data_IF_128161600996
#
_entry.id   IF_128161600996
#
_cell.length_a   1.000
_cell.length_b   1.000
_cell.length_c   1.000
_cell.angle_alpha   90.00
_cell.angle_beta   90.00
_cell.angle_gamma   90.00
#
_symmetry.space_group_name_H-M   'P 1'
#
loop_
_entity.id
_entity.type
_entity.pdbx_description
1 polymer ?
#
# COMPACT_ATOMS: atom_id res chain seq x y z
N UNK A 1 24.28 -32.60 36.66
CA UNK A 1 23.30 -31.37 36.20
C UNK A 1 23.37 -30.76 35.25
N UNK A 2 24.62 -30.13 35.37
CA UNK A 2 25.17 -28.80 34.96
C UNK A 2 25.86 -28.97 33.34
N UNK A 3 26.49 -30.11 33.48
CA UNK A 3 27.01 -30.61 31.79
C UNK A 3 26.17 -30.72 30.78
N UNK A 4 24.86 -31.21 30.83
CA UNK A 4 23.98 -31.20 29.39
C UNK A 4 23.84 -29.70 28.71
N UNK A 5 23.67 -28.57 29.58
CA UNK A 5 23.44 -27.15 29.56
C UNK A 5 24.38 -26.78 28.58
N UNK A 6 25.63 -26.79 29.30
CA UNK A 6 26.66 -26.28 27.99
C UNK A 6 26.70 -26.83 27.00
N UNK A 7 26.81 -28.18 26.74
CA UNK A 7 26.34 -29.05 25.74
C UNK A 7 25.11 -27.93 24.36
N UNK A 8 24.42 -27.73 25.09
CA UNK A 8 23.20 -27.60 24.60
C UNK A 8 23.35 -25.95 24.34
N UNK A 9 23.59 -25.38 25.27
CA UNK A 9 24.48 -23.69 24.26
C UNK A 9 25.50 -24.05 23.06
N UNK A 10 26.57 -25.01 23.29
CA UNK A 10 27.55 -25.37 22.18
C UNK A 10 26.74 -25.16 21.57
N UNK A 11 26.04 -26.44 21.06
CA UNK A 11 24.99 -26.58 19.73
C UNK A 11 24.49 -25.67 19.15
N UNK A 12 23.83 -24.51 19.98
CA UNK A 12 23.12 -23.48 19.37
C UNK A 12 24.41 -22.28 18.81
N UNK A 13 25.20 -22.17 19.42
CA UNK A 13 26.42 -21.49 18.37
C UNK A 13 27.11 -22.04 17.44
N UNK A 14 27.20 -23.48 17.29
CA UNK A 14 27.64 -24.21 16.06
C UNK A 14 26.51 -24.58 14.97
N UNK A 15 25.11 -24.15 15.45
CA UNK A 15 23.91 -23.82 14.85
C UNK A 15 23.76 -23.40 13.39
N UNK A 16 24.42 -23.83 12.42
CA UNK A 16 24.12 -23.34 11.21
C UNK A 16 22.34 -23.24 10.87
N UNK A 17 22.03 -21.75 10.76
CA UNK A 17 20.55 -22.11 10.65
C UNK A 17 20.54 -21.88 8.96
N UNK A 18 19.61 -22.89 8.34
CA UNK A 18 18.90 -22.95 7.13
C UNK A 18 19.33 -23.82 6.24
N UNK A 19 19.49 -25.54 6.67
CA UNK A 19 19.18 -26.35 5.34
C UNK A 19 17.57 -26.61 5.31
N UNK A 20 17.04 -26.02 4.38
CA UNK A 20 15.63 -26.57 3.91
C UNK A 20 15.21 -26.37 3.03
N UNK A 21 15.46 -27.61 1.94
CA UNK A 21 15.09 -28.38 1.13
C UNK A 21 14.73 -28.26 -0.31
N UNK A 22 15.40 -28.81 -0.92
CA UNK A 22 15.42 -28.74 -2.53
C UNK A 22 14.32 -29.97 -2.99
N UNK A 23 13.61 -29.40 -3.51
CA UNK A 23 12.94 -30.62 -4.16
C UNK A 23 12.93 -30.21 -5.79
N UNK A 24 13.69 -31.41 -6.48
CA UNK A 24 13.55 -31.47 -7.72
C UNK A 24 12.02 -31.94 -8.31
N UNK A 25 11.85 -31.61 -9.20
CA UNK A 25 12.15 -32.50 -11.08
C UNK A 25 11.11 -31.92 -11.69
N UNK A 26 11.32 -31.51 -13.10
CA UNK A 26 12.10 -31.10 -14.02
C UNK A 26 11.42 -30.77 -15.59
N UNK A 27 12.42 -29.44 -15.87
CA UNK A 27 12.75 -29.70 -17.61
C UNK A 27 11.22 -29.64 -18.87
N UNK A 28 11.28 -28.47 -19.51
CA UNK A 28 10.70 -28.50 -20.68
C UNK A 28 10.84 -26.71 -21.48
N UNK A 29 11.67 -27.20 -22.10
CA UNK A 29 12.27 -25.94 -23.43
C UNK A 29 13.13 -24.91 -23.13
N UNK A 30 14.46 -25.32 -23.47
CA UNK A 30 15.60 -24.87 -23.78
C UNK A 30 15.17 -23.93 -25.21
N UNK A 31 15.42 -22.30 -24.71
CA UNK A 31 16.29 -21.33 -26.38
C UNK A 31 16.41 -20.81 -25.80
N UNK A 32 17.90 -20.62 -24.56
CA UNK A 32 18.79 -19.03 -25.57
C UNK A 32 19.98 -19.27 -24.00
N UNK A 33 20.92 -19.78 -24.80
CA UNK A 33 22.17 -19.83 -24.32
C UNK A 33 23.00 -19.03 -24.21
N UNK A 34 22.94 -17.94 -22.90
CA UNK A 34 24.04 -17.17 -22.64
C UNK A 34 23.59 -16.08 -21.87
N UNK A 35 23.20 -15.78 -20.83
CA UNK A 35 23.29 -15.09 -19.54
C UNK A 35 23.12 -15.87 -18.08
N UNK A 36 23.78 -15.23 -17.31
CA UNK A 36 23.97 -15.34 -15.86
C UNK A 36 24.69 -15.90 -14.62
N UNK A 37 25.57 -16.19 -15.12
CA UNK A 37 26.99 -15.96 -14.32
C UNK A 37 27.61 -14.79 -13.42
N UNK A 38 26.33 -14.61 -12.82
CA UNK A 38 26.83 -13.48 -11.85
C UNK A 38 25.88 -12.98 -10.76
N UNK A 39 26.38 -12.66 -9.57
CA UNK A 39 25.77 -12.81 -7.67
C UNK A 39 24.50 -12.01 -7.93
N UNK A 40 23.76 -12.86 -7.13
CA UNK A 40 22.96 -12.17 -6.01
C UNK A 40 23.14 -11.07 -5.63
N UNK A 41 22.43 -10.08 -6.73
CA UNK A 41 22.82 -8.79 -6.34
C UNK A 41 21.17 -8.55 -6.03
N UNK A 42 20.39 -8.51 -5.01
CA UNK A 42 19.35 -8.22 -3.98
C UNK A 42 19.82 -6.48 -4.37
N UNK A 43 18.95 -5.67 -4.93
CA UNK A 43 19.15 -4.43 -4.82
C UNK A 43 18.66 -4.14 -3.52
N UNK A 44 20.26 -3.48 -3.07
CA UNK A 44 20.14 -2.79 -1.77
C UNK A 44 18.90 -1.72 -1.90
N UNK A 45 17.83 -1.52 -1.28
CA UNK A 45 17.20 -0.55 -1.02
C UNK A 45 17.72 0.15 0.00
N UNK A 46 18.12 0.76 -0.39
CA UNK A 46 18.67 2.16 -0.27
C UNK A 46 18.70 1.96 1.69
N UNK A 47 20.06 2.24 2.23
CA UNK A 47 20.48 2.77 3.55
C UNK A 47 20.32 4.31 3.73
N UNK A 48 19.26 4.65 4.27
CA UNK A 48 19.65 6.06 5.12
C UNK A 48 18.44 6.61 5.81
N UNK A 49 18.04 6.19 6.60
CA UNK A 49 16.83 6.99 7.56
C UNK A 49 17.02 7.87 8.03
N UNK A 50 17.19 8.80 7.12
CA UNK A 50 17.42 10.63 8.01
C UNK A 50 15.86 11.01 8.04
N UNK A 51 16.31 12.40 8.91
CA UNK A 51 15.15 12.58 9.51
C UNK A 51 14.10 13.37 8.04
N UNK A 52 14.48 13.63 6.98
CA UNK A 52 14.10 13.65 5.70
C UNK A 52 13.11 12.59 5.05
N UNK A 53 13.59 10.82 5.28
CA UNK A 53 13.13 9.84 4.74
C UNK A 53 11.54 10.11 5.28
N UNK A 54 11.45 10.11 6.81
CA UNK A 54 9.97 9.67 6.82
C UNK A 54 8.92 10.96 6.94
N UNK A 55 9.56 11.97 5.73
CA UNK A 55 8.55 12.95 5.83
C UNK A 55 8.50 12.92 3.78
N UNK A 56 9.69 12.50 3.46
CA UNK A 56 9.49 11.88 1.58
C UNK A 56 8.36 11.05 1.99
N UNK A 57 8.10 10.05 2.92
CA UNK A 57 7.26 8.72 2.96
C UNK A 57 6.07 9.37 2.96
N UNK A 58 6.01 10.13 4.15
CA UNK A 58 4.38 10.61 4.21
C UNK A 58 4.06 11.64 3.49
N UNK A 59 4.99 12.46 2.57
CA UNK A 59 4.64 13.07 1.86
C UNK A 59 4.21 12.85 0.65
N UNK A 60 4.72 11.51 0.42
CA UNK A 60 4.05 9.97 -0.74
C UNK A 60 3.02 9.25 -0.42
N UNK A 61 3.00 9.46 0.88
CA UNK A 61 1.82 8.49 0.95
C UNK A 61 0.29 9.63 1.04
N UNK A 62 0.85 10.89 1.47
CA UNK A 62 -0.54 12.06 1.17
C UNK A 62 -0.61 12.45 0.10
N UNK A 63 0.12 12.20 -0.94
CA UNK A 63 -0.17 12.34 -2.16
C UNK A 63 -0.99 11.37 -2.90
N UNK A 64 -0.25 9.99 -2.44
CA UNK A 64 -1.06 9.33 -2.82
C UNK A 64 -2.95 8.76 -2.24
N UNK A 65 -3.45 9.18 -0.91
CA UNK A 65 -4.49 9.48 -0.55
C UNK A 65 -5.43 10.31 -1.22
N UNK A 66 -4.60 11.55 -1.61
CA UNK A 66 -5.34 12.94 -2.17
C UNK A 66 -5.93 12.18 -2.97
N UNK A 67 -5.24 11.70 -4.61
CA UNK A 67 -5.66 11.07 -5.81
C UNK A 67 -6.10 9.87 -5.30
N UNK A 68 -6.25 9.52 -4.50
CA UNK A 68 -7.22 8.08 -4.42
C UNK A 68 -9.13 8.92 -3.63
N UNK A 69 -8.79 9.65 -3.10
CA UNK A 69 -9.80 10.58 -2.83
C UNK A 69 -10.69 11.08 -3.74
N UNK A 70 -9.83 12.37 -4.76
CA UNK A 70 -10.85 12.93 -5.96
C UNK A 70 -11.06 11.73 -6.96
N UNK A 71 -10.45 10.81 -6.94
CA UNK A 71 -10.79 9.45 -7.97
C UNK A 71 -11.88 9.07 -7.30
N UNK A 72 -12.54 8.84 -6.07
CA UNK A 72 -13.23 8.16 -5.76
C UNK A 72 -14.27 9.60 -5.76
N UNK A 73 -14.37 10.24 -5.13
CA UNK A 73 -15.48 11.51 -5.07
C UNK A 73 -15.74 12.12 -6.15
N UNK A 74 -15.19 11.83 -7.46
CA UNK A 74 -15.41 12.74 -9.02
C UNK A 74 -16.21 11.21 -9.17
N UNK A 75 -16.08 9.85 -9.10
CA UNK A 75 -17.10 8.53 -9.34
C UNK A 75 -18.47 8.69 -8.31
N UNK A 76 -18.19 9.37 -7.69
CA UNK A 76 -19.36 9.49 -6.22
C UNK A 76 -20.31 10.69 -6.93
N UNK A 77 -19.71 11.47 -7.59
CA UNK A 77 -20.72 13.06 -8.04
C UNK A 77 -21.41 12.45 -9.20
N UNK A 78 -21.00 11.81 -9.95
CA UNK A 78 -21.37 10.72 -11.58
C UNK A 78 -22.17 9.97 -11.15
N UNK A 79 -22.47 9.35 -9.96
CA UNK A 79 -23.51 7.53 -10.30
C UNK A 79 -24.40 8.28 -8.93
N UNK A 80 -24.55 9.78 -8.10
CA UNK A 80 -25.33 9.86 -7.07
C UNK A 80 -25.57 11.70 -7.62
N UNK A 81 -27.06 11.90 -7.59
CA UNK A 81 -27.49 12.96 -8.28
C UNK A 81 -28.31 13.42 -7.14
N UNK A 82 -28.76 12.76 -5.94
CA UNK A 82 -29.11 13.22 -4.66
C UNK A 82 -28.53 12.75 -3.42
N UNK A 83 -27.45 13.44 -2.86
CA UNK A 83 -26.59 12.59 -2.08
C UNK A 83 -27.33 12.47 -0.76
N UNK A 84 -27.30 11.12 0.06
CA UNK A 84 -27.61 10.90 0.94
C UNK A 84 -26.70 9.79 1.61
N UNK A 85 -26.79 9.44 2.98
CA UNK A 85 -26.13 8.54 3.54
C UNK A 85 -26.37 7.20 2.99
N UNK A 86 -27.38 6.55 2.42
CA UNK A 86 -27.74 5.48 1.71
C UNK A 86 -27.24 5.25 0.41
N UNK A 87 -27.68 6.43 -0.18
CA UNK A 87 -27.18 6.85 -1.75
C UNK A 87 -25.69 6.75 -2.26
N UNK A 88 -24.86 7.45 -1.35
CA UNK A 88 -23.35 7.70 -1.14
C UNK A 88 -22.91 5.93 -0.68
N UNK A 89 -23.16 5.28 0.20
CA UNK A 89 -22.76 4.28 0.83
C UNK A 89 -23.14 3.48 -0.68
N UNK A 90 -23.87 2.88 -1.04
CA UNK A 90 -24.59 2.08 -2.53
C UNK A 90 -23.83 2.54 -3.54
N UNK A 91 -23.55 3.68 -3.38
CA UNK A 91 -22.34 4.15 -4.62
C UNK A 91 -20.88 3.67 -4.62
N UNK A 92 -20.46 4.02 -3.50
CA UNK A 92 -19.23 3.52 -2.76
C UNK A 92 -18.87 2.04 -3.14
N UNK A 93 -20.33 1.16 -2.67
CA UNK A 93 -19.63 -0.11 -3.01
C UNK A 93 -19.52 -0.42 -4.09
N UNK A 94 -20.32 0.42 -5.45
CA UNK A 94 -20.04 -0.16 -6.63
C UNK A 94 -18.68 0.46 -7.33
N UNK A 95 -18.39 2.00 -6.93
CA UNK A 95 -17.10 2.31 -6.89
C UNK A 95 -15.59 1.31 -6.69
N UNK A 96 -15.90 0.33 -5.39
CA UNK A 96 -14.60 0.20 -4.99
C UNK A 96 -14.96 -1.37 -5.22
N UNK A 97 -16.10 -1.74 -6.21
CA UNK A 97 -15.93 -3.10 -6.54
C UNK A 97 -15.74 -3.32 -8.02
N UNK A 98 -15.19 -1.90 -8.49
CA UNK A 98 -14.63 -1.64 -9.88
C UNK A 98 -13.48 -1.59 -10.08
N UNK A 99 -13.06 -3.02 -10.60
CA UNK A 99 -10.92 -2.71 -10.90
C UNK A 99 -10.52 -3.93 -10.24
N UNK A 100 -8.97 -3.85 -10.34
CA UNK A 100 -8.34 -4.92 -9.70
C UNK A 100 -8.38 -5.68 -8.07
N UNK A 101 -7.51 -6.14 -7.47
CA UNK A 101 -8.01 -6.39 -6.16
C UNK A 101 -7.29 -5.40 -5.01
N UNK A 102 -6.56 -4.48 -5.97
CA UNK A 102 -5.80 -3.76 -5.25
C UNK A 102 -6.12 -1.99 -5.01
N UNK A 103 -7.06 -2.10 -6.17
CA UNK A 103 -7.94 -0.94 -5.99
C UNK A 103 -9.07 -0.80 -5.03
N UNK A 104 -9.76 -1.98 -5.09
CA UNK A 104 -10.91 -2.42 -3.94
C UNK A 104 -10.17 -2.37 -2.64
N UNK A 105 -9.08 -3.10 -2.41
CA UNK A 105 -8.71 -2.80 -0.83
C UNK A 105 -8.35 -1.19 -0.72
N UNK A 106 -7.86 -0.35 -1.54
CA UNK A 106 -7.56 1.04 -1.35
C UNK A 106 -8.87 1.77 -1.40
N UNK A 107 -9.79 1.23 -2.15
CA UNK A 107 -11.16 2.33 -1.69
C UNK A 107 -11.62 1.94 -0.52
N UNK A 108 -12.12 0.42 -0.34
CA UNK A 108 -12.62 -0.05 0.36
C UNK A 108 -11.97 1.01 1.84
N UNK A 109 -10.86 0.73 2.46
CA UNK A 109 -10.44 1.35 3.09
C UNK A 109 -9.93 2.58 3.04
N UNK A 110 -10.19 3.88 2.47
CA UNK A 110 -10.61 4.77 2.22
C UNK A 110 -11.99 5.08 2.47
N UNK A 111 -12.86 4.51 2.18
CA UNK A 111 -14.41 4.93 2.71
C UNK A 111 -15.20 4.55 4.01
N UNK A 112 -14.27 3.29 4.62
CA UNK A 112 -14.20 2.56 6.08
C UNK A 112 -13.91 4.06 6.68
N UNK A 113 -12.31 4.89 6.34
CA UNK A 113 -11.96 5.63 7.00
C UNK A 113 -13.13 6.97 6.85
N UNK A 114 -13.10 7.23 5.82
CA UNK A 114 -13.91 8.89 5.09
C UNK A 114 -15.23 9.01 4.51
N UNK A 115 -15.73 8.19 5.05
CA UNK A 115 -17.27 7.85 4.47
C UNK A 115 -18.22 8.83 5.02
N UNK A 116 -18.33 9.14 5.99
CA UNK A 116 -18.97 10.33 7.31
C UNK A 116 -18.35 11.69 6.64
N UNK A 117 -17.42 12.13 6.32
CA UNK A 117 -17.24 13.73 5.46
C UNK A 117 -17.08 13.50 4.30
N UNK A 118 -16.82 12.45 3.44
CA UNK A 118 -17.20 12.29 1.89
C UNK A 118 -19.10 12.74 2.02
N UNK A 119 -19.61 12.00 2.68
CA UNK A 119 -20.90 12.20 2.54
C UNK A 119 -21.20 13.08 3.09
N UNK A 120 -20.91 14.33 4.17
CA UNK A 120 -21.22 15.25 4.21
C UNK A 120 -20.99 16.42 3.20
N UNK A 121 -19.57 16.32 2.75
CA UNK A 121 -19.49 17.07 1.67
C UNK A 121 -20.21 17.08 0.74
N UNK A 122 -20.41 15.93 -0.25
CA UNK A 122 -21.16 16.07 -1.42
C UNK A 122 -22.85 16.32 -0.84
N UNK A 123 -23.26 16.31 0.21
CA UNK A 123 -24.31 16.84 0.96
C UNK A 123 -24.27 18.37 0.78
N UNK A 124 -23.35 19.13 1.09
CA UNK A 124 -23.16 20.52 0.89
C UNK A 124 -22.67 21.20 -0.33
N UNK A 125 -23.20 20.07 -1.51
CA UNK A 125 -22.60 20.60 -2.60
C UNK A 125 -21.10 21.09 -3.03
N UNK A 126 -20.18 20.73 -1.76
CA UNK A 126 -18.45 20.51 -2.42
C UNK A 126 -17.98 19.93 -3.16
N UNK A 127 -17.40 20.13 -3.95
CA UNK A 127 -16.04 20.13 -5.04
C UNK A 127 -15.35 19.08 -4.44
N UNK A 128 -14.38 17.92 -5.41
CA UNK A 128 -13.89 17.03 -4.65
C UNK A 128 -12.53 17.03 -4.37
N UNK A 129 -12.23 18.43 -4.63
CA UNK A 129 -10.66 19.13 -4.28
C UNK A 129 -11.35 19.58 -3.03
N UNK A 130 -12.05 20.44 -2.78
CA UNK A 130 -12.74 20.92 -1.42
C UNK A 130 -12.73 19.81 -0.14
N UNK A 131 -13.39 18.49 -0.54
CA UNK A 131 -13.28 17.58 -0.23
C UNK A 131 -12.38 16.83 0.47
N UNK A 132 -11.26 16.88 -0.36
CA UNK A 132 -9.84 15.92 0.00
C UNK A 132 -9.18 16.87 0.62
N UNK A 133 -9.02 18.49 0.37
CA UNK A 133 -8.20 19.00 1.18
C UNK A 133 -8.82 19.07 2.50
N UNK A 134 -9.84 19.19 2.90
CA UNK A 134 -11.05 19.02 4.17
C UNK A 134 -10.01 18.04 5.11
N UNK A 135 -9.70 16.79 4.06
CA UNK A 135 -9.78 15.59 5.03
C UNK A 135 -8.22 15.48 5.54
N UNK A 136 -7.24 16.96 4.61
CA UNK A 136 -6.07 16.77 5.23
C UNK A 136 -5.36 16.23 4.65
N UNK A 137 -5.89 15.05 2.99
CA UNK A 137 -5.28 14.47 2.15
C UNK A 137 -4.27 14.78 1.09
N UNK A 138 -3.98 16.28 0.73
CA UNK A 138 -3.12 16.93 0.10
C UNK A 138 -1.80 17.08 0.99
N UNK A 139 -0.85 17.22 -0.42
CA UNK A 139 0.66 17.81 -0.11
C UNK A 139 0.20 19.13 0.41
N UNK A 140 1.04 19.72 1.68
CA UNK A 140 1.08 21.13 1.68
C UNK A 140 1.73 21.74 0.78
N UNK A 141 1.86 22.73 0.11
CA UNK A 141 2.59 23.78 -1.07
C UNK A 141 3.53 24.00 -0.46
N UNK A 142 4.23 23.15 0.25
CA UNK A 142 5.53 23.90 0.32
C UNK A 142 6.45 23.75 -0.91
N UNK A 143 6.91 25.30 -0.97
CA UNK A 143 7.08 25.29 -2.40
C UNK A 143 8.77 24.33 -3.00
N UNK A 144 9.54 25.26 -4.11
CA UNK A 144 10.15 24.40 -4.82
C UNK A 144 11.60 23.55 -4.34
N UNK A 145 11.86 22.06 -4.74
CA UNK A 145 13.06 21.69 -4.80
C UNK A 145 14.36 22.47 -4.39
#
# INVERSE_FOLDING_TARGET
>A
MATWALLLLAAMLLGNPGLVFSRLSPEYYDLARAHLRDEEKSCPCLAQEGPQGDLLTKTQELGRDYRTCLTIVQKLKKMVDKPTQRSVSNAATRVCRTGRSRWRDVCRNFMRRYQSRVTQGLVAGETAQQICEDLRLCIPSTGPL
#
